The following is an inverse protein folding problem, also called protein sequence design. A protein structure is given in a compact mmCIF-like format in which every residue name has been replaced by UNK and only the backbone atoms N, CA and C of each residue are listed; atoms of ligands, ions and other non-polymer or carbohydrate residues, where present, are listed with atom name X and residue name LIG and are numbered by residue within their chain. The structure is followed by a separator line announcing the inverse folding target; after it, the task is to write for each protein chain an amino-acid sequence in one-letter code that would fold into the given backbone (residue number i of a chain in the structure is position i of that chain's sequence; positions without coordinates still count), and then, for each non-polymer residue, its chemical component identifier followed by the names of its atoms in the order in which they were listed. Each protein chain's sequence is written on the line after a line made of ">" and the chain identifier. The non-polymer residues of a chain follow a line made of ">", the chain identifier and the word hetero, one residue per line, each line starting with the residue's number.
data_IF_565208992734
#
_entry.id   IF_565208992734
#
_cell.length_a   1.000
_cell.length_b   1.000
_cell.length_c   1.000
_cell.angle_alpha   90.00
_cell.angle_beta   90.00
_cell.angle_gamma   90.00
#
_symmetry.space_group_name_H-M   'P 1'
#
loop_
_entity.id
_entity.type
_entity.pdbx_description
1 polymer ?
#
# COMPACT_ATOMS: atom_id res chain seq x y z
N UNK A 1 4.08 -82.42 -45.44
CA UNK A 1 4.42 -80.53 -45.84
C UNK A 1 3.73 -80.02 -45.17
N UNK A 2 4.27 -79.76 -44.32
CA UNK A 2 3.86 -78.83 -43.42
C UNK A 2 4.28 -77.70 -43.08
N UNK A 3 3.25 -76.29 -43.08
CA UNK A 3 3.29 -75.25 -43.15
C UNK A 3 3.52 -74.82 -41.59
N UNK A 4 4.61 -74.03 -41.63
CA UNK A 4 4.89 -73.15 -40.18
C UNK A 4 4.09 -71.95 -40.31
N UNK A 5 3.47 -71.22 -39.75
CA UNK A 5 2.85 -70.10 -39.63
C UNK A 5 3.71 -69.40 -38.36
N UNK A 6 4.02 -68.62 -38.80
CA UNK A 6 4.87 -67.71 -37.76
C UNK A 6 4.19 -66.67 -37.47
N UNK A 7 3.51 -66.11 -36.20
CA UNK A 7 2.97 -65.31 -35.31
C UNK A 7 4.01 -64.03 -35.17
N UNK A 8 4.03 -63.18 -35.75
CA UNK A 8 4.73 -61.97 -35.28
C UNK A 8 4.60 -61.30 -34.12
N UNK A 9 5.36 -61.36 -33.04
CA UNK A 9 5.10 -60.95 -31.62
C UNK A 9 5.57 -59.49 -31.51
N UNK A 10 4.83 -58.39 -31.62
CA UNK A 10 5.27 -57.25 -31.61
C UNK A 10 5.32 -56.28 -30.45
N UNK A 11 6.51 -56.93 -30.24
CA UNK A 11 6.85 -55.54 -28.54
C UNK A 11 6.93 -54.16 -28.90
N UNK A 12 5.76 -53.80 -28.83
CA UNK A 12 5.88 -52.37 -28.47
C UNK A 12 4.73 -51.99 -27.32
N UNK A 13 5.14 -51.88 -26.07
CA UNK A 13 4.26 -52.10 -25.21
C UNK A 13 4.59 -51.49 -23.79
N UNK A 14 5.50 -50.45 -23.65
CA UNK A 14 5.82 -49.86 -22.91
C UNK A 14 6.29 -48.49 -22.86
N UNK A 15 6.56 -47.62 -23.89
CA UNK A 15 6.75 -46.51 -24.25
C UNK A 15 5.47 -45.91 -24.42
N UNK A 16 4.29 -46.43 -24.94
CA UNK A 16 3.05 -45.79 -25.07
C UNK A 16 2.46 -45.34 -24.08
N UNK A 17 2.18 -47.14 -22.91
CA UNK A 17 1.99 -46.56 -21.65
C UNK A 17 2.17 -45.49 -20.90
N UNK A 18 3.68 -44.74 -20.56
CA UNK A 18 4.43 -44.03 -20.14
C UNK A 18 3.84 -42.22 -20.68
N UNK A 19 3.74 -42.42 -22.46
CA UNK A 19 3.06 -41.76 -22.77
C UNK A 19 1.39 -40.87 -21.94
N UNK A 20 0.83 -41.94 -22.09
CA UNK A 20 -0.65 -42.19 -22.11
C UNK A 20 -0.78 -41.68 -20.40
N UNK A 21 -0.09 -42.06 -19.26
CA UNK A 21 0.11 -41.67 -18.32
C UNK A 21 0.89 -40.45 -18.07
N UNK A 22 1.37 -39.73 -18.61
CA UNK A 22 2.10 -38.16 -18.66
C UNK A 22 1.07 -37.37 -19.15
N UNK A 23 -0.23 -37.65 -20.08
CA UNK A 23 -0.51 -36.84 -20.76
C UNK A 23 -1.84 -37.21 -19.86
N UNK A 24 -2.21 -37.88 -19.22
CA UNK A 24 -3.37 -38.19 -17.99
C UNK A 24 -3.13 -36.88 -16.53
N UNK A 25 -1.65 -36.98 -16.94
CA UNK A 25 -1.16 -36.22 -15.20
C UNK A 25 -1.16 -34.76 -15.75
N UNK A 26 -0.72 -34.62 -17.11
CA UNK A 26 -0.65 -32.83 -17.32
C UNK A 26 -1.88 -32.30 -17.85
N UNK A 27 -3.10 -33.43 -18.16
CA UNK A 27 -4.68 -32.72 -17.94
C UNK A 27 -5.34 -32.62 -16.56
N UNK A 28 -4.41 -33.72 -15.35
CA UNK A 28 -5.12 -33.22 -14.19
C UNK A 28 -4.81 -32.26 -13.77
N UNK A 29 -3.33 -31.85 -13.96
CA UNK A 29 -2.89 -30.39 -13.25
C UNK A 29 -3.39 -29.32 -13.77
N UNK A 30 -3.63 -29.59 -15.17
CA UNK A 30 -4.20 -28.22 -15.67
C UNK A 30 -5.74 -28.12 -15.25
N UNK A 31 -6.36 -29.17 -14.99
CA UNK A 31 -7.69 -28.86 -14.69
C UNK A 31 -8.22 -28.30 -12.87
N UNK A 32 -7.44 -28.82 -12.24
CA UNK A 32 -7.65 -28.62 -10.97
C UNK A 32 -6.12 -27.65 -10.43
N UNK A 33 -5.69 -27.18 -11.45
CA UNK A 33 -4.99 -25.45 -10.75
C UNK A 33 -5.67 -24.49 -12.03
N UNK A 34 -6.81 -24.56 -12.45
CA UNK A 34 -7.78 -23.43 -13.31
C UNK A 34 -7.98 -22.82 -11.91
N UNK A 35 -7.43 -21.43 -11.81
CA UNK A 35 -7.13 -21.00 -11.00
C UNK A 35 -8.86 -19.62 -11.35
N UNK A 36 -9.78 -19.60 -10.23
CA UNK A 36 -11.08 -19.29 -10.81
C UNK A 36 -10.50 -17.36 -11.48
N UNK A 37 -11.34 -16.71 -12.73
CA UNK A 37 -10.88 -15.87 -13.12
C UNK A 37 -11.01 -14.79 -11.70
N UNK A 38 -10.35 -13.97 -11.47
CA UNK A 38 -10.94 -12.80 -10.64
C UNK A 38 -11.42 -12.28 -11.07
N UNK A 39 -12.83 -11.76 -10.41
CA UNK A 39 -13.88 -10.66 -10.91
C UNK A 39 -12.50 -9.55 -10.19
N UNK A 40 -12.28 -8.92 -10.92
CA UNK A 40 -11.50 -7.72 -10.03
C UNK A 40 -12.61 -6.79 -9.33
N UNK A 41 -12.46 -6.43 -7.86
CA UNK A 41 -12.64 -5.20 -7.00
C UNK A 41 -11.76 -4.36 -7.70
N UNK A 42 -11.95 -3.29 -8.61
CA UNK A 42 -11.42 -2.20 -8.62
C UNK A 42 -10.51 -1.51 -7.06
N UNK A 43 -9.00 -2.19 -7.13
CA UNK A 43 -7.95 -1.49 -6.48
C UNK A 43 -6.85 -1.75 -6.89
N UNK A 44 -6.47 -0.74 -7.01
CA UNK A 44 -5.16 -0.43 -8.03
C UNK A 44 -4.05 -1.73 -6.95
N UNK A 45 -3.38 -2.49 -7.64
CA UNK A 45 -2.50 -3.46 -6.53
C UNK A 45 -1.10 -2.62 -6.67
N UNK A 46 -0.95 -1.98 -5.82
CA UNK A 46 0.74 -1.59 -5.10
C UNK A 46 1.19 -2.78 -5.09
N UNK A 47 2.14 -3.27 -6.19
CA UNK A 47 3.42 -4.02 -5.89
C UNK A 47 4.37 -3.62 -5.20
N UNK A 48 4.00 -3.90 -3.85
CA UNK A 48 5.55 -3.58 -2.53
C UNK A 48 5.54 -5.02 -2.27
N UNK A 49 6.66 -5.80 -3.33
CA UNK A 49 7.47 -6.84 -2.62
C UNK A 49 8.24 -6.55 -1.46
N UNK A 50 7.57 -7.57 -0.45
CA UNK A 50 7.93 -7.89 1.10
C UNK A 50 9.03 -7.41 1.26
N UNK A 51 9.54 -6.29 1.81
CA UNK A 51 10.67 -5.08 1.97
C UNK A 51 10.83 -4.76 3.48
N UNK A 52 11.66 -5.67 4.51
CA UNK A 52 11.70 -5.21 5.60
C UNK A 52 11.97 -3.94 5.52
N UNK A 53 11.64 -2.74 6.74
CA UNK A 53 11.90 -1.91 7.36
C UNK A 53 12.27 -0.48 6.74
N UNK A 54 11.69 -0.32 5.60
CA UNK A 54 11.03 1.31 5.58
C UNK A 54 10.00 1.56 6.77
N UNK A 55 9.46 2.59 7.36
CA UNK A 55 8.57 3.20 7.80
C UNK A 55 7.62 3.70 7.06
N UNK A 56 6.38 3.56 6.78
CA UNK A 56 6.04 3.94 5.46
C UNK A 56 5.54 5.82 6.06
N UNK A 57 6.06 6.74 5.32
CA UNK A 57 5.50 7.96 5.65
C UNK A 57 4.46 8.45 4.93
N UNK A 58 4.33 9.52 5.60
CA UNK A 58 2.95 10.70 5.69
C UNK A 58 3.29 11.26 4.77
N UNK A 59 2.55 11.81 3.26
CA UNK A 59 3.51 13.18 2.90
C UNK A 59 1.95 14.46 3.12
N UNK A 60 2.53 15.34 3.07
CA UNK A 60 1.65 16.86 3.69
C UNK A 60 2.43 17.38 2.10
N UNK A 61 1.55 17.93 1.44
CA UNK A 61 1.95 18.79 0.28
C UNK A 61 1.17 20.13 0.73
N UNK A 62 1.66 21.20 0.54
CA UNK A 62 0.77 22.67 0.18
C UNK A 62 0.76 23.37 -1.29
N UNK A 63 0.07 23.02 -1.74
CA UNK A 63 -0.24 24.01 -3.35
C UNK A 63 -0.99 24.97 -2.92
N UNK A 64 -1.16 25.00 -1.94
CA UNK A 64 -1.46 26.95 -1.67
C UNK A 64 -0.70 27.91 -2.43
N UNK A 65 -1.53 28.83 -2.71
CA UNK A 65 -0.50 29.77 -3.42
C UNK A 65 0.31 30.48 -2.50
N UNK A 66 -0.62 31.26 -1.01
CA UNK A 66 0.15 31.93 -0.31
C UNK A 66 0.39 31.64 1.14
N UNK A 67 -0.56 30.49 1.32
CA UNK A 67 -0.56 30.08 2.50
C UNK A 67 0.30 29.40 3.19
N UNK A 68 1.66 29.41 4.03
CA UNK A 68 2.31 28.72 4.84
C UNK A 68 1.75 27.81 6.34
N UNK A 69 2.19 26.39 6.23
CA UNK A 69 2.09 25.79 7.09
C UNK A 69 3.23 25.80 8.43
N UNK A 70 2.71 25.82 9.84
CA UNK A 70 3.92 25.57 10.59
C UNK A 70 3.91 24.32 11.65
N UNK A 71 4.40 23.69 12.07
CA UNK A 71 3.79 22.48 13.00
C UNK A 71 3.39 22.95 14.58
N UNK A 72 2.92 23.05 15.14
CA UNK A 72 2.81 23.47 16.64
C UNK A 72 2.14 22.54 17.48
N UNK A 73 1.69 21.32 17.17
CA UNK A 73 1.36 20.16 17.75
C UNK A 73 1.75 18.76 17.00
N UNK A 74 2.42 18.21 17.59
CA UNK A 74 2.96 16.96 17.18
C UNK A 74 3.30 15.62 18.60
N UNK A 75 2.25 15.01 18.65
CA UNK A 75 2.19 13.74 19.28
C UNK A 75 2.97 12.73 19.48
N UNK A 76 3.74 12.59 20.72
CA UNK A 76 5.38 11.98 21.15
C UNK A 76 5.07 10.42 20.16
N UNK A 77 4.44 9.67 19.59
CA UNK A 77 3.95 8.71 18.40
C UNK A 77 4.26 9.17 16.68
N UNK A 78 4.90 10.53 16.91
CA UNK A 78 5.03 11.22 15.36
C UNK A 78 6.38 11.94 15.61
N UNK A 79 7.25 11.02 14.73
CA UNK A 79 8.77 11.67 14.20
C UNK A 79 8.53 13.24 14.10
N UNK A 80 9.11 14.41 14.46
CA UNK A 80 9.21 16.04 14.24
C UNK A 80 9.51 15.61 12.21
N UNK A 81 8.15 16.47 11.29
CA UNK A 81 8.34 16.36 10.12
C UNK A 81 10.09 16.66 9.16
N UNK A 82 9.85 15.64 8.08
CA UNK A 82 11.03 16.11 7.32
C UNK A 82 10.87 17.09 6.23
N UNK A 83 11.37 18.25 5.58
CA UNK A 83 12.49 18.47 6.28
C UNK A 83 12.59 19.30 7.48
N UNK A 84 11.62 19.95 7.39
CA UNK A 84 11.28 20.80 8.55
C UNK A 84 10.52 20.88 9.51
N UNK A 85 10.05 21.83 10.13
CA UNK A 85 8.64 22.24 10.87
C UNK A 85 7.41 22.99 9.60
N UNK A 86 7.74 23.76 8.91
CA UNK A 86 7.63 24.26 8.00
C UNK A 86 7.14 23.44 6.84
N UNK A 87 5.73 24.23 6.05
CA UNK A 87 5.11 23.68 4.86
C UNK A 87 5.10 24.77 3.96
N UNK A 88 6.06 25.06 3.42
CA UNK A 88 5.49 25.78 2.74
C UNK A 88 4.87 26.19 1.51
N UNK A 89 4.20 27.14 0.62
CA UNK A 89 3.23 27.08 -0.13
C UNK A 89 4.02 26.53 -1.75
N UNK A 90 3.28 26.76 -2.48
CA UNK A 90 3.52 26.36 -4.02
C UNK A 90 4.12 25.32 -4.15
N UNK A 91 3.69 24.11 -3.90
CA UNK A 91 3.84 22.46 -3.89
C UNK A 91 5.50 22.26 -2.71
N UNK A 92 5.18 22.86 -1.61
CA UNK A 92 5.82 22.20 -0.29
C UNK A 92 5.38 20.97 -0.04
N UNK A 93 6.22 20.13 0.72
CA UNK A 93 6.19 19.02 0.95
C UNK A 93 6.78 18.68 2.39
N UNK A 94 5.93 18.04 3.59
CA UNK A 94 6.06 17.50 4.39
C UNK A 94 6.63 16.21 5.07
N UNK A 95 7.71 15.57 5.38
CA UNK A 95 7.45 13.89 5.55
C UNK A 95 6.93 13.51 7.24
N UNK A 96 6.09 12.61 7.32
CA UNK A 96 6.23 12.05 8.83
C UNK A 96 6.06 11.02 8.80
N UNK A 97 6.88 10.32 10.32
CA UNK A 97 6.81 8.90 10.09
C UNK A 97 6.19 8.79 11.54
N UNK A 98 5.75 7.45 11.59
CA UNK A 98 5.10 6.62 12.54
C UNK A 98 6.13 5.32 12.97
N UNK A 99 5.80 4.96 14.26
CA UNK A 99 6.92 3.68 14.31
C UNK A 99 5.86 2.99 14.38
N UNK A 100 6.54 1.63 13.59
CA UNK A 100 5.80 0.46 13.73
C UNK A 100 5.49 0.09 14.99
N UNK A 101 4.27 -0.24 15.46
CA UNK A 101 3.67 -0.96 16.02
C UNK A 101 3.88 -2.73 16.41
N UNK A 102 3.52 -3.56 17.60
CA UNK A 102 3.30 -4.53 17.70
C UNK A 102 2.24 -5.07 16.87
N UNK A 103 1.89 -5.93 17.15
CA UNK A 103 0.52 -6.69 16.12
C UNK A 103 -0.30 -6.49 16.70
N UNK A 104 -1.42 -5.88 15.79
CA UNK A 104 -2.68 -6.18 16.52
C UNK A 104 -2.81 -4.85 17.06
N UNK A 105 -1.79 -3.82 17.35
CA UNK A 105 -2.07 -2.70 17.61
C UNK A 105 -2.13 -1.19 16.70
N UNK A 106 -2.93 -0.18 16.73
CA UNK A 106 -2.63 0.93 15.88
C UNK A 106 -1.81 2.10 16.78
N UNK A 107 -1.05 2.69 15.85
CA UNK A 107 -0.25 3.37 16.50
C UNK A 107 -0.66 5.08 15.83
N UNK A 108 -1.02 6.07 16.49
CA UNK A 108 -1.70 6.97 16.26
C UNK A 108 -0.67 8.51 16.43
N UNK A 109 -0.54 9.40 15.18
CA UNK A 109 0.10 10.79 15.75
C UNK A 109 -0.53 11.73 15.54
N UNK A 110 -0.83 12.91 15.92
CA UNK A 110 -1.70 13.68 15.71
C UNK A 110 -1.03 15.09 15.57
N UNK A 111 -1.31 15.26 14.38
CA UNK A 111 -0.46 16.56 13.85
C UNK A 111 -1.37 18.21 13.62
N UNK A 112 -1.17 19.21 13.75
CA UNK A 112 -1.58 19.94 14.03
C UNK A 112 -0.92 21.46 13.33
N UNK A 113 -1.01 21.77 12.10
CA UNK A 113 -0.52 23.12 12.01
C UNK A 113 -1.34 24.14 11.67
N UNK A 114 -0.74 25.41 12.25
CA UNK A 114 -0.55 26.49 12.54
C UNK A 114 -0.60 27.35 10.74
N UNK A 115 -1.92 28.00 10.03
CA UNK A 115 -1.51 28.60 9.13
C UNK A 115 -1.66 29.93 8.89
N UNK A 116 -1.00 30.60 8.18
CA UNK A 116 -0.50 32.09 7.79
C UNK A 116 -0.04 32.12 6.42
N UNK A 117 -0.18 33.99 6.37
CA UNK A 117 0.22 33.77 4.86
C UNK A 117 1.54 33.77 5.42
N UNK A 118 2.20 33.35 3.69
CA UNK A 118 4.13 33.31 3.72
C UNK A 118 4.67 34.50 4.01
N UNK A 119 4.10 35.78 3.84
CA UNK A 119 4.91 36.96 4.17
C UNK A 119 4.52 37.68 5.14
N UNK A 120 3.63 37.03 6.22
CA UNK A 120 3.05 37.59 7.62
C UNK A 120 2.85 36.52 8.89
N UNK A 121 3.30 37.01 9.92
CA UNK A 121 2.96 36.04 11.55
C UNK A 121 1.36 36.19 11.53
N UNK A 122 0.46 36.70 10.56
CA UNK A 122 -0.85 36.57 10.74
C UNK A 122 -1.69 35.25 10.60
N UNK A 123 -2.18 34.75 11.53
CA UNK A 123 -2.78 33.30 12.03
C UNK A 123 -3.97 32.96 11.14
N UNK A 124 -4.08 32.63 9.77
CA UNK A 124 -5.34 32.13 9.21
C UNK A 124 -6.11 31.15 10.20
N UNK A 125 -6.01 30.48 10.99
CA UNK A 125 -6.68 28.78 11.90
C UNK A 125 -5.36 28.32 12.02
N UNK A 126 -5.94 26.90 11.83
CA UNK A 126 -5.06 25.68 12.36
C UNK A 126 -5.90 25.05 11.36
N UNK A 127 -4.87 23.75 10.75
CA UNK A 127 -5.22 22.50 10.18
C UNK A 127 -4.60 20.82 11.12
N UNK A 128 -5.69 19.92 11.33
CA UNK A 128 -5.70 18.90 11.70
C UNK A 128 -5.72 17.96 11.29
N UNK A 129 -4.89 16.75 11.53
CA UNK A 129 -5.09 15.48 10.90
C UNK A 129 -4.34 14.55 12.07
N UNK A 130 -4.91 13.00 11.95
CA UNK A 130 -4.11 12.41 12.52
C UNK A 130 -3.71 11.11 11.67
N UNK A 131 -2.59 10.71 11.57
CA UNK A 131 -1.55 9.63 11.61
C UNK A 131 -2.18 8.10 11.91
N UNK A 132 -2.33 7.35 10.91
CA UNK A 132 -2.50 5.95 11.81
C UNK A 132 -2.09 4.84 11.35
N UNK A 133 -0.94 4.03 12.03
CA UNK A 133 -0.85 2.78 11.25
C UNK A 133 -0.52 1.31 12.37
N UNK A 134 -1.37 0.36 11.55
CA UNK A 134 -2.02 -0.68 12.06
C UNK A 134 -1.27 -1.84 11.35
N UNK A 135 -0.27 -2.63 12.68
CA UNK A 135 -0.05 -4.10 12.10
C UNK A 135 -0.96 -4.95 12.21
N UNK A 136 -1.32 -5.85 10.85
CA UNK A 136 -2.55 -6.78 11.05
C UNK A 136 -2.24 -8.14 10.51
N UNK A 137 -2.54 -9.15 10.79
CA UNK A 137 -2.25 -10.51 10.31
C UNK A 137 -3.27 -10.94 9.62
N UNK A 138 -3.32 -11.80 8.52
CA UNK A 138 -4.23 -12.01 7.84
C UNK A 138 -3.82 -13.40 6.95
N UNK A 139 -3.99 -14.17 7.62
CA UNK A 139 -3.59 -15.71 7.54
C UNK A 139 -2.19 -15.70 7.81
N UNK A 140 -1.07 -16.28 6.71
CA UNK A 140 0.18 -16.38 7.58
C UNK A 140 0.87 -15.58 7.35
N UNK A 141 0.73 -13.99 6.70
CA UNK A 141 1.37 -12.43 6.12
C UNK A 141 0.36 -11.70 7.16
N UNK A 142 1.72 -10.98 7.45
CA UNK A 142 1.24 -9.43 8.23
C UNK A 142 1.37 -8.41 7.60
N UNK A 143 0.98 -7.32 7.44
CA UNK A 143 0.11 -6.30 6.48
C UNK A 143 0.30 -4.84 7.35
N UNK A 144 0.98 -3.76 7.05
CA UNK A 144 0.50 -2.60 7.55
C UNK A 144 -0.08 -1.84 7.06
N UNK A 145 -0.87 -1.23 7.70
CA UNK A 145 -2.17 -0.22 7.04
C UNK A 145 -1.69 0.91 7.64
N UNK A 146 -1.85 1.62 6.75
CA UNK A 146 -1.75 3.21 6.90
C UNK A 146 -2.78 3.57 6.48
N UNK A 147 -3.12 5.29 7.37
CA UNK A 147 -4.58 5.92 7.04
C UNK A 147 -4.04 7.09 7.60
N UNK A 148 -5.02 8.71 7.12
CA UNK A 148 -5.15 10.00 7.30
C UNK A 148 -6.36 9.87 7.65
N UNK A 149 -6.33 10.37 8.98
CA UNK A 149 -7.81 10.32 9.68
C UNK A 149 -8.15 11.55 10.23
N UNK A 150 -9.36 12.29 10.58
CA UNK A 150 -9.50 13.53 11.43
C UNK A 150 -9.42 14.78 11.11
N UNK A 151 -9.60 14.87 8.94
CA UNK A 151 -9.36 15.83 9.25
C UNK A 151 -9.78 17.10 8.70
N UNK A 152 -9.19 18.00 9.58
CA UNK A 152 -10.45 19.33 9.58
C UNK A 152 -9.91 20.53 10.07
N UNK A 153 -10.08 21.62 9.23
CA UNK A 153 -9.45 23.23 8.98
C UNK A 153 -10.04 24.21 9.85
N UNK A 154 -9.70 25.14 10.16
CA UNK A 154 -10.43 26.32 10.26
C UNK A 154 -9.68 27.72 9.67
N UNK A 155 -9.13 27.39 8.69
CA UNK A 155 -8.26 28.14 8.24
C UNK A 155 -9.00 27.98 6.51
N UNK A 156 -8.70 28.77 5.56
CA UNK A 156 -9.46 29.20 3.72
C UNK A 156 -8.96 28.41 3.28
N UNK A 157 -8.85 26.85 3.31
CA UNK A 157 -8.30 25.81 2.54
C UNK A 157 -8.96 24.71 2.45
N UNK A 158 -8.90 23.36 1.02
CA UNK A 158 -9.80 22.64 0.82
C UNK A 158 -8.31 21.36 0.99
N UNK A 159 -8.78 20.32 1.06
CA UNK A 159 -8.02 18.88 0.84
C UNK A 159 -8.61 17.72 -0.16
N UNK A 160 -7.52 16.91 -0.70
CA UNK A 160 -8.10 15.90 -0.84
C UNK A 160 -6.70 14.61 -0.14
N UNK A 161 -7.28 13.36 0.21
CA UNK A 161 -6.20 13.04 1.17
C UNK A 161 -6.63 11.38 0.39
N UNK A 162 -5.07 10.34 0.54
CA UNK A 162 -5.24 9.04 0.16
C UNK A 162 -4.77 8.92 1.41
N UNK A 163 -4.58 6.80 1.74
CA UNK A 163 -3.83 6.17 2.71
C UNK A 163 -2.93 7.43 3.33
N UNK A 164 -1.74 8.01 2.94
CA UNK A 164 -0.73 8.18 2.79
C UNK A 164 -0.27 9.56 2.66
N UNK A 165 -0.75 10.32 1.86
CA UNK A 165 -0.60 11.29 1.08
C UNK A 165 -2.45 12.58 1.90
N UNK A 166 -1.73 13.85 2.06
CA UNK A 166 -2.57 15.07 2.05
C UNK A 166 -1.65 16.12 0.87
N UNK A 167 -3.13 16.43 0.18
CA UNK A 167 -2.96 17.54 -0.29
C UNK A 167 -3.92 18.87 0.04
N UNK A 168 -3.05 19.66 -0.07
CA UNK A 168 -3.86 21.02 0.64
C UNK A 168 -4.21 22.05 -0.71
N UNK A 169 -5.00 22.77 -0.72
CA UNK A 169 -5.25 23.64 -1.94
C UNK A 169 -5.90 25.24 -1.19
N UNK A 170 -6.03 26.14 -2.07
CA UNK A 170 -6.57 27.36 -1.83
C UNK A 170 -8.07 27.10 -1.65
N UNK A 171 -9.12 27.55 -0.71
CA UNK A 171 -10.55 27.31 -0.63
C UNK A 171 -11.36 27.63 -1.43
#
# INVERSE_FOLDING_TARGET
>A
MDQIVETSNYKGSSIGIILVLFILLAIVTRTFYAVPPHIDPIYPPDDESSSMTSNPGFYITNNTSNIRFNVTLLTDSASPPTPNSFLFPNGGENRFELPTGRLGNTIKGSVRYNAAYSNSAISLGNLFFTLEQTLTKVGYDTYLFSSITGISSTAPVRWTSTSTRLTIVDA
#
